data_IF_095906631514
#
_entry.id   IF_095906631514
#
_cell.length_a   1.000
_cell.length_b   1.000
_cell.length_c   1.000
_cell.angle_alpha   90.00
_cell.angle_beta   90.00
_cell.angle_gamma   90.00
#
_symmetry.space_group_name_H-M   'P 1'
#
loop_
_entity.id
_entity.type
_entity.pdbx_description
1 polymer ?
#
# COMPACT_ATOMS: atom_id res chain seq x y z
N UNK A 1 -55.16 47.39 -15.84
CA UNK A 1 -54.07 46.96 -15.66
C UNK A 1 -53.60 45.90 -14.79
N UNK A 2 -53.62 45.11 -15.29
CA UNK A 2 -52.89 43.27 -14.87
C UNK A 2 -51.99 42.75 -14.21
N UNK A 3 -51.47 43.22 -13.03
CA UNK A 3 -49.85 42.65 -12.89
C UNK A 3 -49.95 41.10 -12.88
N UNK A 4 -49.10 40.94 -13.62
CA UNK A 4 -48.74 39.46 -13.84
C UNK A 4 -47.19 39.26 -12.81
N UNK A 5 -47.55 38.11 -11.81
CA UNK A 5 -46.24 37.86 -10.91
C UNK A 5 -45.53 37.10 -11.90
N UNK A 6 -44.32 36.92 -11.43
CA UNK A 6 -43.21 35.66 -12.43
C UNK A 6 -43.23 34.58 -11.86
N UNK A 7 -43.60 33.22 -11.83
CA UNK A 7 -43.60 31.91 -11.35
C UNK A 7 -42.18 32.03 -11.45
N UNK A 8 -41.25 31.83 -10.20
CA UNK A 8 -39.92 31.52 -10.03
C UNK A 8 -40.13 29.70 -10.19
N UNK A 9 -39.80 28.95 -10.79
CA UNK A 9 -39.53 27.57 -11.10
C UNK A 9 -38.23 27.17 -10.15
N UNK A 10 -38.47 26.69 -9.23
CA UNK A 10 -36.99 26.13 -8.10
C UNK A 10 -36.61 25.07 -8.62
N UNK A 11 -35.64 24.13 -9.84
CA UNK A 11 -35.26 23.50 -10.50
C UNK A 11 -34.39 22.63 -9.13
N UNK A 12 -35.20 21.63 -8.56
CA UNK A 12 -34.69 20.73 -7.51
C UNK A 12 -33.52 19.69 -8.49
N UNK A 13 -31.97 20.35 -8.05
CA UNK A 13 -31.19 19.43 -9.06
C UNK A 13 -30.91 17.93 -7.78
N UNK A 14 -31.72 16.97 -8.16
CA UNK A 14 -31.04 15.63 -7.69
C UNK A 14 -29.57 15.59 -8.18
N UNK A 15 -28.77 15.38 -7.01
CA UNK A 15 -27.40 15.19 -7.21
C UNK A 15 -27.66 13.59 -6.93
N UNK A 16 -27.52 12.75 -7.54
CA UNK A 16 -26.87 11.46 -7.83
C UNK A 16 -25.28 11.57 -7.71
N UNK A 17 -25.17 10.90 -5.92
CA UNK A 17 -24.02 10.52 -5.35
C UNK A 17 -23.97 9.30 -6.41
N UNK A 18 -22.74 9.07 -7.33
CA UNK A 18 -22.17 7.96 -7.87
C UNK A 18 -21.68 6.90 -6.59
N UNK A 19 -21.81 5.83 -6.24
CA UNK A 19 -21.22 4.74 -5.42
C UNK A 19 -20.05 4.80 -5.50
N UNK A 20 -19.44 5.19 -4.21
CA UNK A 20 -17.77 5.01 -4.38
C UNK A 20 -17.67 3.96 -4.39
N UNK A 21 -16.65 3.41 -5.57
CA UNK A 21 -16.45 2.14 -5.62
C UNK A 21 -15.19 1.54 -4.79
N UNK A 22 -15.06 0.46 -4.84
CA UNK A 22 -14.58 -0.71 -3.62
C UNK A 22 -12.99 -0.12 -4.30
N UNK A 23 -12.03 0.16 -3.28
CA UNK A 23 -10.71 0.78 -3.38
C UNK A 23 -9.94 -0.50 -3.47
N UNK A 24 -9.29 -1.12 -4.44
CA UNK A 24 -8.05 -2.53 -3.78
C UNK A 24 -7.14 -2.12 -3.93
N UNK A 25 -6.33 -2.23 -2.45
CA UNK A 25 -4.51 -1.95 -2.23
C UNK A 25 -4.02 -3.52 -2.54
N UNK A 26 -2.78 -3.34 -3.51
CA UNK A 26 -2.34 -4.18 -3.33
C UNK A 26 -0.31 -4.12 -2.25
N UNK A 27 0.01 -4.86 -1.93
CA UNK A 27 0.90 -4.50 -0.75
C UNK A 27 2.12 -6.02 -0.99
N UNK A 28 3.56 -5.46 -1.36
CA UNK A 28 3.68 -6.68 -2.11
C UNK A 28 5.23 -6.70 -1.08
N UNK A 29 6.46 -7.84 -0.62
CA UNK A 29 7.45 -7.88 0.20
C UNK A 29 8.43 -8.37 -0.45
N UNK A 30 9.24 -8.36 -0.49
CA UNK A 30 10.95 -9.52 -0.48
C UNK A 30 11.43 -9.95 0.67
N UNK A 31 11.66 -10.91 0.88
CA UNK A 31 12.46 -11.57 2.46
C UNK A 31 13.01 -12.56 2.41
N UNK A 32 13.81 -12.92 3.50
CA UNK A 32 14.26 -14.25 3.71
C UNK A 32 14.05 -14.92 4.70
N UNK A 33 13.67 -16.06 4.79
CA UNK A 33 13.53 -17.12 5.70
C UNK A 33 14.65 -17.17 6.82
N UNK A 34 14.02 -17.18 8.42
CA UNK A 34 15.02 -16.63 9.31
C UNK A 34 15.14 -18.01 10.18
N UNK A 35 13.63 -18.32 10.17
CA UNK A 35 13.56 -19.62 10.93
C UNK A 35 12.31 -20.42 10.77
N UNK A 36 12.14 -21.76 11.60
CA UNK A 36 10.86 -22.27 11.33
C UNK A 36 10.69 -23.56 12.36
N UNK A 37 9.14 -23.77 12.67
CA UNK A 37 8.89 -24.64 13.71
C UNK A 37 7.60 -25.61 12.81
N UNK A 38 7.25 -26.64 13.87
CA UNK A 38 6.18 -27.14 13.35
C UNK A 38 6.77 -28.86 12.30
N UNK A 39 5.39 -29.57 11.68
CA UNK A 39 5.58 -30.92 10.44
C UNK A 39 6.74 -30.62 9.80
N UNK A 40 6.74 -29.54 9.42
CA UNK A 40 7.27 -29.31 7.64
C UNK A 40 8.37 -28.56 7.92
N UNK A 41 8.79 -27.78 9.25
CA UNK A 41 9.95 -26.89 9.63
C UNK A 41 11.25 -27.18 8.85
N UNK A 42 11.29 -28.55 8.47
CA UNK A 42 12.86 -29.15 8.19
C UNK A 42 12.89 -28.65 6.82
N UNK A 43 11.93 -28.20 5.94
CA UNK A 43 11.71 -27.50 4.54
C UNK A 43 12.31 -26.18 4.90
N UNK A 44 12.08 -25.49 5.50
CA UNK A 44 12.56 -24.26 5.34
C UNK A 44 13.87 -23.96 6.21
N UNK A 45 14.88 -23.53 5.47
CA UNK A 45 15.77 -22.95 5.52
C UNK A 45 16.32 -21.53 6.12
N UNK A 46 16.82 -21.01 6.76
CA UNK A 46 17.34 -19.47 7.04
C UNK A 46 18.14 -19.23 5.81
N UNK A 47 17.73 -18.08 5.04
CA UNK A 47 18.24 -17.40 3.61
C UNK A 47 17.57 -17.99 2.64
N UNK A 48 16.39 -18.81 2.64
CA UNK A 48 15.51 -19.00 1.48
C UNK A 48 14.55 -17.50 1.30
N UNK A 49 14.85 -17.46 0.12
CA UNK A 49 13.80 -16.16 -0.57
C UNK A 49 12.30 -16.45 -0.20
N UNK A 50 11.63 -15.41 0.71
CA UNK A 50 10.25 -15.82 0.24
C UNK A 50 9.56 -14.65 -0.50
N UNK A 51 8.60 -14.24 -0.98
CA UNK A 51 7.73 -13.18 -1.19
C UNK A 51 6.41 -13.22 -0.56
N UNK A 52 5.90 -12.15 -0.11
CA UNK A 52 4.34 -11.77 0.79
C UNK A 52 3.60 -10.93 -0.23
N UNK A 53 2.57 -11.13 -0.43
CA UNK A 53 1.70 -9.95 -1.52
C UNK A 53 0.40 -10.23 -0.43
N UNK A 54 -0.34 -9.32 -0.07
CA UNK A 54 -1.99 -9.34 0.17
C UNK A 54 -2.14 -8.13 -0.90
N UNK A 55 -3.32 -8.11 -0.85
CA UNK A 55 -4.70 -7.35 -1.31
C UNK A 55 -5.48 -6.72 -0.60
N UNK A 56 -6.05 -5.76 -0.70
CA UNK A 56 -7.49 -5.57 0.77
C UNK A 56 -8.66 -4.71 -0.36
N UNK A 57 -9.70 -5.03 0.59
CA UNK A 57 -10.92 -3.80 0.21
C UNK A 57 -10.60 -3.25 1.24
N UNK A 58 -10.17 -1.37 0.95
CA UNK A 58 -10.04 -0.89 2.25
C UNK A 58 -11.41 0.04 2.34
N UNK A 59 -12.33 -0.90 1.91
CA UNK A 59 -14.22 -0.01 2.08
C UNK A 59 -14.41 -1.46 3.43
N UNK A 60 -13.83 -1.90 3.20
CA UNK A 60 -14.61 -3.15 4.55
C UNK A 60 -14.96 -2.81 5.75
N UNK A 61 -15.70 -2.49 6.63
CA UNK A 61 -16.20 -2.09 7.23
C UNK A 61 -15.61 -3.09 8.01
N UNK A 62 -15.11 -2.19 9.20
CA UNK A 62 -14.34 -2.58 11.08
C UNK A 62 -15.73 -3.24 11.74
N UNK A 63 -16.06 -4.74 11.81
CA UNK A 63 -17.28 -5.34 12.82
C UNK A 63 -16.85 -5.29 14.06
N UNK A 64 -15.66 -4.92 14.42
CA UNK A 64 -15.39 -4.73 15.99
C UNK A 64 -14.97 -3.41 16.36
N UNK A 65 -15.41 -2.24 16.50
CA UNK A 65 -14.81 -1.36 16.49
C UNK A 65 -14.56 -0.67 17.94
N UNK A 66 -13.07 -1.43 18.20
CA UNK A 66 -12.71 -1.43 19.45
C UNK A 66 -11.34 -0.42 19.13
N UNK A 67 -10.82 0.85 19.98
CA UNK A 67 -10.28 1.65 19.48
C UNK A 67 -8.34 1.35 19.66
N UNK A 68 -8.17 -0.14 20.61
CA UNK A 68 -7.14 -0.56 20.46
C UNK A 68 -7.02 -2.21 19.91
N UNK A 69 -8.19 -2.17 18.56
CA UNK A 69 -7.89 -3.61 17.03
C UNK A 69 -9.30 -3.63 16.51
N UNK A 70 -8.97 -3.43 14.69
CA UNK A 70 -9.62 -3.30 14.17
C UNK A 70 -9.98 -4.89 13.68
N UNK A 71 -11.06 -5.60 12.80
CA UNK A 71 -11.35 -6.35 12.47
C UNK A 71 -12.38 -6.84 11.55
N UNK A 72 -11.69 -6.82 10.28
CA UNK A 72 -11.81 -6.40 8.84
C UNK A 72 -12.52 -7.89 7.91
N UNK A 73 -13.58 -8.28 8.43
CA UNK A 73 -13.85 -9.35 7.88
C UNK A 73 -14.53 -9.36 6.12
N UNK A 74 -13.67 -10.14 5.32
CA UNK A 74 -13.66 -9.86 4.09
C UNK A 74 -12.61 -8.47 3.48
N UNK A 75 -12.10 -8.01 4.10
CA UNK A 75 -11.24 -6.69 3.88
C UNK A 75 -10.16 -7.52 3.36
N UNK A 76 -9.39 -8.60 3.43
CA UNK A 76 -8.96 -9.47 2.39
C UNK A 76 -9.15 -9.91 1.23
N UNK A 77 -8.85 -9.25 0.33
CA UNK A 77 -9.07 -9.93 -0.83
C UNK A 77 -8.40 -11.42 -1.64
N UNK A 78 -7.09 -11.23 -1.39
CA UNK A 78 -6.39 -12.33 -1.75
C UNK A 78 -4.96 -12.29 -1.19
N UNK A 79 -4.30 -13.25 -0.53
CA UNK A 79 -2.69 -13.10 0.06
C UNK A 79 -2.30 -14.37 -0.71
N UNK A 80 -0.87 -13.80 -1.18
CA UNK A 80 -0.16 -15.19 -1.91
C UNK A 80 1.69 -15.38 -0.71
N UNK A 81 1.54 -16.04 -0.43
CA UNK A 81 3.01 -16.39 -0.18
C UNK A 81 4.32 -17.96 -1.37
N UNK A 82 4.93 -16.99 -1.41
CA UNK A 82 6.01 -17.72 -1.94
C UNK A 82 6.90 -18.45 -1.62
N UNK A 83 7.70 -19.36 -1.60
CA UNK A 83 9.14 -19.69 -0.96
C UNK A 83 9.42 -20.57 -2.49
N UNK A 84 9.75 -20.07 -3.00
CA UNK A 84 10.48 -21.32 -4.50
C UNK A 84 11.31 -22.27 -4.17
N UNK A 85 12.08 -22.21 -3.33
CA UNK A 85 13.27 -23.29 -3.09
C UNK A 85 12.44 -24.41 -2.63
N UNK A 86 11.26 -24.76 -1.94
CA UNK A 86 10.57 -25.82 -1.17
C UNK A 86 9.36 -26.01 -1.99
N UNK A 87 8.91 -25.26 -2.99
CA UNK A 87 8.19 -25.11 -3.67
C UNK A 87 6.57 -25.02 -3.22
N UNK A 88 6.60 -23.98 -2.09
CA UNK A 88 5.38 -23.36 -1.83
C UNK A 88 4.92 -21.71 -2.67
N UNK A 89 4.04 -22.35 -2.86
CA UNK A 89 3.05 -21.01 -3.67
C UNK A 89 1.60 -21.47 -2.86
N UNK A 90 1.74 -20.39 -1.86
CA UNK A 90 0.13 -20.58 -1.04
C UNK A 90 -0.68 -19.60 -1.67
N UNK A 91 -1.67 -19.54 -1.34
CA UNK A 91 -2.93 -18.82 -2.41
C UNK A 91 -3.91 -18.69 -1.48
N UNK A 92 -4.27 -17.78 -0.93
CA UNK A 92 -5.64 -17.42 -0.01
C UNK A 92 -6.60 -16.18 -0.91
N UNK A 93 -7.66 -16.48 -1.33
CA UNK A 93 -8.83 -15.85 -1.54
C UNK A 93 -9.56 -14.60 -0.82
N UNK A 94 -10.88 -14.31 -0.59
CA UNK A 94 -11.04 -13.65 0.19
C UNK A 94 -11.30 -13.80 1.86
N UNK A 95 -10.49 -12.94 2.86
CA UNK A 95 -10.42 -13.38 4.22
C UNK A 95 -10.48 -12.87 5.55
N UNK A 96 -9.80 -12.81 6.82
CA UNK A 96 -9.56 -11.16 7.30
C UNK A 96 -8.85 -10.82 7.36
N UNK A 97 -8.60 -9.35 7.76
CA UNK A 97 -7.48 -8.31 7.97
C UNK A 97 -8.33 -8.41 9.78
N UNK A 98 -7.06 -8.45 10.51
CA UNK A 98 -7.23 -7.96 11.72
C UNK A 98 -6.02 -7.29 12.20
N UNK A 99 -6.33 -6.07 12.67
CA UNK A 99 -4.98 -4.81 13.27
C UNK A 99 -5.00 -4.41 14.31
N UNK A 100 -3.95 -4.56 15.25
CA UNK A 100 -3.91 -3.63 17.04
C UNK A 100 -2.87 -2.88 16.84
N UNK A 101 -3.49 -1.74 16.92
CA UNK A 101 -2.88 -0.66 17.65
C UNK A 101 -2.65 -0.02 18.95
N UNK A 102 -2.03 -1.24 19.53
CA UNK A 102 -1.48 -1.29 20.79
C UNK A 102 -1.33 -0.03 21.91
N UNK A 103 -1.52 1.15 21.78
CA UNK A 103 -0.98 2.35 22.10
C UNK A 103 -1.17 2.37 23.52
N UNK A 104 -2.27 1.67 23.95
CA UNK A 104 -2.56 2.05 25.48
C UNK A 104 -1.79 0.53 26.73
N UNK A 105 -1.78 -0.30 26.16
CA UNK A 105 -1.35 -1.29 27.24
C UNK A 105 -0.41 -2.07 26.59
N UNK A 106 0.27 -2.32 25.34
CA UNK A 106 0.94 -3.08 25.12
C UNK A 106 2.20 -2.25 24.19
N UNK A 107 3.98 -2.73 24.53
CA UNK A 107 4.82 -2.66 23.57
C UNK A 107 4.84 -2.66 21.96
N UNK A 108 3.76 -3.00 21.46
CA UNK A 108 3.68 -4.00 20.13
C UNK A 108 2.33 -3.21 19.02
N UNK A 109 2.10 -2.99 17.86
CA UNK A 109 1.67 -3.34 17.08
C UNK A 109 1.44 -4.69 16.48
N UNK A 110 0.48 -5.06 15.55
CA UNK A 110 0.27 -6.06 14.72
C UNK A 110 -0.61 -6.12 13.88
N UNK A 111 -0.22 -6.51 12.64
CA UNK A 111 -1.30 -6.64 11.33
C UNK A 111 -1.42 -8.56 11.37
N UNK A 112 -2.76 -8.97 11.21
CA UNK A 112 -2.82 -10.68 10.61
C UNK A 112 -3.32 -10.37 9.16
N UNK A 113 -3.41 -11.09 8.37
CA UNK A 113 -3.54 -11.21 7.42
C UNK A 113 -4.04 -13.10 7.01
N UNK A 114 -5.33 -13.32 7.03
CA UNK A 114 -5.78 -14.80 7.00
C UNK A 114 -7.22 -15.59 6.34
N UNK A 115 -7.26 -16.52 5.96
CA UNK A 115 -7.97 -17.05 5.27
C UNK A 115 -8.09 -18.81 4.61
N UNK A 116 -8.70 -19.20 4.39
CA UNK A 116 -8.51 -20.40 3.74
C UNK A 116 -7.93 -20.79 2.26
N UNK A 117 -6.99 -21.56 2.02
CA UNK A 117 -5.90 -21.75 0.77
C UNK A 117 -7.07 -22.03 0.28
N UNK A 118 -6.85 -21.20 -1.34
CA UNK A 118 -7.57 -21.68 -2.60
C UNK A 118 -6.47 -22.76 -3.07
N UNK A 119 -4.85 -22.21 -3.37
CA UNK A 119 -3.94 -23.17 -3.99
C UNK A 119 -2.93 -23.08 -2.74
N UNK A 120 -1.72 -24.26 -3.17
CA UNK A 120 -0.73 -24.36 -2.80
C UNK A 120 -0.62 -25.56 -1.69
N UNK A 121 1.10 -26.45 -1.86
CA UNK A 121 1.15 -27.62 -1.26
C UNK A 121 2.20 -26.89 -0.35
N UNK A 122 2.81 -27.89 0.71
CA UNK A 122 4.17 -27.84 1.24
C UNK A 122 4.74 -29.50 1.14
N UNK A 123 5.30 -29.63 0.68
CA UNK A 123 5.47 -31.25 0.80
C UNK A 123 4.87 -32.24 0.34
N UNK A 124 4.01 -32.04 -0.74
CA UNK A 124 2.90 -32.88 -1.12
C UNK A 124 1.76 -32.51 -0.32
N UNK A 125 1.94 -32.01 0.65
CA UNK A 125 0.31 -31.39 1.57
C UNK A 125 -0.66 -30.49 1.08
N UNK A 126 -1.54 -30.68 0.67
CA UNK A 126 -2.28 -29.28 0.56
C UNK A 126 -2.31 -28.76 1.83
N UNK A 127 -1.97 -26.71 1.41
CA UNK A 127 -2.36 -26.13 2.50
C UNK A 127 -3.32 -26.14 2.72
N UNK A 128 -4.21 -26.16 3.43
CA UNK A 128 -5.69 -25.90 3.77
C UNK A 128 -6.24 -24.31 4.55
N UNK A 129 -5.57 -23.66 4.90
CA UNK A 129 -4.94 -22.25 5.24
C UNK A 129 -3.65 -21.61 5.73
N UNK A 130 -3.72 -20.73 4.88
CA UNK A 130 -2.71 -19.19 5.57
C UNK A 130 -2.89 -18.30 5.87
N UNK A 131 -1.80 -18.15 6.67
CA UNK A 131 -2.10 -16.50 7.30
C UNK A 131 -0.28 -15.95 7.87
N UNK A 132 -0.45 -14.61 7.37
CA UNK A 132 0.49 -13.86 7.62
C UNK A 132 0.58 -12.68 8.55
N UNK A 133 1.40 -12.74 9.63
CA UNK A 133 1.31 -11.98 10.85
C UNK A 133 2.79 -11.01 10.23
N UNK A 134 2.56 -9.61 11.01
CA UNK A 134 3.33 -8.82 10.99
C UNK A 134 3.49 -8.07 12.48
N UNK A 135 4.53 -8.14 13.20
CA UNK A 135 4.68 -7.46 14.36
C UNK A 135 5.49 -6.82 14.33
N UNK A 136 5.58 -5.54 14.82
CA UNK A 136 6.33 -4.67 15.32
C UNK A 136 6.79 -4.66 17.46
N UNK A 137 7.67 -5.16 17.85
CA UNK A 137 7.83 -5.29 19.12
C UNK A 137 8.67 -3.81 19.78
N UNK A 138 8.32 -2.97 20.50
CA UNK A 138 9.33 -2.01 21.44
C UNK A 138 9.75 -2.67 22.15
N UNK A 139 11.10 -3.00 22.37
CA UNK A 139 11.77 -3.43 24.51
C UNK A 139 12.22 -2.15 24.70
N UNK A 140 11.78 -0.93 23.99
CA UNK A 140 12.30 0.53 24.79
C UNK A 140 11.39 1.22 25.14
N UNK A 141 12.02 2.65 25.49
CA UNK A 141 11.09 3.95 25.43
C UNK A 141 10.55 4.41 24.23
N UNK A 142 9.30 4.07 23.60
CA UNK A 142 8.70 4.73 22.23
C UNK A 142 7.47 4.01 22.06
N UNK A 143 6.68 4.72 21.18
CA UNK A 143 5.67 3.38 20.74
C UNK A 143 6.12 2.78 19.74
N UNK A 144 5.69 1.57 19.82
CA UNK A 144 5.69 0.78 17.98
C UNK A 144 4.77 1.75 16.86
N UNK A 145 5.29 1.69 16.00
CA UNK A 145 5.32 2.76 14.64
C UNK A 145 5.18 2.44 12.95
N UNK A 146 4.54 0.62 14.04
CA UNK A 146 4.04 0.04 12.32
C UNK A 146 3.13 0.86 11.84
N UNK A 147 1.88 0.83 12.76
CA UNK A 147 0.37 1.33 12.46
C UNK A 147 0.38 2.52 13.31
N UNK A 148 -0.23 3.11 11.98
CA UNK A 148 -1.20 5.21 12.47
C UNK A 148 -2.50 5.14 13.07
N UNK A 149 -2.97 3.81 13.41
CA UNK A 149 -4.47 3.59 13.72
C UNK A 149 -4.50 2.30 13.40
N UNK A 150 -6.28 1.99 13.58
CA UNK A 150 -6.54 0.37 13.33
C UNK A 150 -7.19 -0.06 11.89
N UNK A 151 -7.09 1.15 11.14
CA UNK A 151 -7.61 0.99 9.78
C UNK A 151 -6.68 -0.33 8.90
N UNK A 152 -7.32 -0.56 8.27
CA UNK A 152 -6.73 -1.69 6.74
C UNK A 152 -5.17 -1.28 6.60
N UNK A 153 -4.34 -1.84 6.57
CA UNK A 153 -2.51 -1.48 6.04
C UNK A 153 -3.05 -1.16 4.84
N UNK A 154 -2.74 -0.47 3.85
CA UNK A 154 -2.78 -0.15 2.36
C UNK A 154 -1.12 0.59 2.29
N UNK A 155 -0.51 0.61 3.05
CA UNK A 155 1.03 0.92 3.02
C UNK A 155 1.81 -0.04 3.37
N UNK A 156 3.01 -0.62 2.81
CA UNK A 156 3.83 -1.49 3.41
C UNK A 156 4.30 -1.17 4.89
N UNK A 157 4.40 -2.52 5.50
CA UNK A 157 4.54 -2.09 6.88
C UNK A 157 6.01 -2.36 7.61
N UNK A 158 6.30 -1.84 8.15
CA UNK A 158 8.15 -1.74 8.44
C UNK A 158 7.46 -2.82 10.41
N UNK A 159 8.14 -3.43 9.56
CA UNK A 159 8.13 -4.69 10.85
C UNK A 159 9.84 -5.21 11.27
N UNK A 160 9.47 -5.77 12.90
CA UNK A 160 10.74 -6.57 13.02
C UNK A 160 10.83 -7.50 13.05
N UNK A 161 9.37 -8.19 13.31
CA UNK A 161 9.42 -9.87 13.19
C UNK A 161 7.79 -9.98 12.10
N UNK A 162 7.99 -11.34 11.47
CA UNK A 162 6.93 -11.23 10.35
C UNK A 162 6.52 -13.30 10.30
N UNK A 163 5.80 -13.21 10.23
CA UNK A 163 5.78 -15.42 10.01
C UNK A 163 4.77 -15.71 8.74
N UNK A 164 4.86 -16.78 8.55
CA UNK A 164 3.33 -17.40 7.77
C UNK A 164 3.46 -18.88 8.48
N UNK A 165 2.03 -19.01 8.77
CA UNK A 165 1.50 -20.05 9.22
C UNK A 165 1.05 -20.69 8.34
N UNK A 166 1.35 -21.77 7.83
CA UNK A 166 0.90 -22.97 7.37
C UNK A 166 0.08 -24.06 7.92
N UNK A 167 -1.31 -24.37 7.73
CA UNK A 167 -2.01 -25.50 8.11
C UNK A 167 -2.58 -26.00 7.03
N UNK A 168 -1.80 -27.60 7.43
CA UNK A 168 -1.93 -28.68 6.83
C UNK A 168 -2.87 -30.02 7.31
N UNK A 169 -3.04 -31.38 6.51
CA UNK A 169 -3.39 -32.51 7.15
C UNK A 169 -2.23 -32.63 8.12
N UNK A 170 -0.84 -32.75 8.30
CA UNK A 170 -0.44 -33.17 9.25
C UNK A 170 0.31 -32.14 10.23
N UNK A 171 -0.87 -31.05 10.38
CA UNK A 171 -0.42 -29.62 11.67
C UNK A 171 -0.52 -28.45 11.00
N UNK A 172 0.34 -27.54 11.62
CA UNK A 172 0.48 -26.23 11.64
C UNK A 172 2.04 -26.33 12.03
N UNK A 173 2.50 -25.68 10.29
CA UNK A 173 3.90 -25.31 10.46
C UNK A 173 3.94 -23.88 10.84
N UNK A 174 4.78 -22.98 11.01
CA UNK A 174 5.53 -21.41 11.13
C UNK A 174 6.72 -21.27 10.94
N UNK A 175 6.85 -20.46 9.92
CA UNK A 175 8.30 -19.71 8.93
C UNK A 175 7.84 -18.48 9.46
N UNK A 176 9.39 -18.00 10.10
CA UNK A 176 9.53 -16.39 10.16
C UNK A 176 10.46 -16.31 9.30
N UNK A 177 10.40 -15.08 9.02
CA UNK A 177 10.86 -14.62 7.91
C UNK A 177 11.52 -13.28 8.16
N UNK A 178 12.39 -12.24 7.49
CA UNK A 178 12.76 -11.41 7.83
C UNK A 178 11.90 -10.11 6.08
N UNK A 179 11.30 -9.81 6.24
CA UNK A 179 10.57 -9.00 4.99
C UNK A 179 11.40 -7.50 5.19
N UNK A 180 12.07 -7.18 3.91
CA UNK A 180 11.89 -5.63 3.21
C UNK A 180 10.89 -5.35 2.60
N UNK A 181 10.33 -4.45 2.33
CA UNK A 181 9.44 -3.68 2.00
C UNK A 181 9.68 -3.39 0.32
N UNK A 182 9.18 -4.15 -0.71
CA UNK A 182 9.42 -4.09 -1.61
C UNK A 182 9.87 -2.53 -2.36
N UNK A 183 11.17 -1.98 -2.66
CA UNK A 183 11.42 -0.85 -2.90
C UNK A 183 10.36 -0.76 -4.02
N UNK A 184 9.48 0.85 -3.95
CA UNK A 184 8.32 1.39 -4.90
C UNK A 184 9.10 1.64 -6.03
N UNK A 185 7.91 0.55 -7.07
CA UNK A 185 8.71 0.82 -8.48
C UNK A 185 8.85 2.10 -9.03
N UNK A 186 9.83 2.45 -10.03
CA UNK A 186 9.26 3.67 -10.67
C UNK A 186 8.21 4.20 -11.36
N UNK A 187 7.23 3.66 -11.70
CA UNK A 187 5.74 3.55 -11.79
C UNK A 187 5.43 4.07 -10.58
N UNK A 188 4.88 3.17 -9.49
CA UNK A 188 4.43 3.51 -8.22
C UNK A 188 4.99 5.11 -7.86
N UNK A 189 6.27 5.45 -7.74
CA UNK A 189 6.83 6.36 -7.51
C UNK A 189 6.37 7.69 -7.93
N UNK A 190 5.78 8.05 -9.41
CA UNK A 190 4.92 8.46 -10.32
C UNK A 190 3.83 8.68 -10.26
N UNK A 191 3.01 7.98 -9.75
CA UNK A 191 1.57 7.91 -9.14
C UNK A 191 1.33 8.67 -8.06
N UNK A 192 2.21 8.47 -6.75
CA UNK A 192 2.52 8.98 -6.08
C UNK A 192 3.00 10.62 -6.04
N UNK A 193 3.90 10.55 -6.92
CA UNK A 193 4.16 12.62 -7.15
C UNK A 193 3.07 13.15 -8.05
N UNK A 194 1.77 12.40 -8.56
CA UNK A 194 1.04 12.81 -9.52
C UNK A 194 -0.22 13.17 -8.48
N UNK A 195 -0.03 12.32 -6.95
CA UNK A 195 -1.13 12.45 -5.97
C UNK A 195 -1.21 13.85 -5.08
N UNK A 196 0.63 13.70 -4.56
CA UNK A 196 1.30 15.13 -4.56
C UNK A 196 0.65 16.27 -5.14
N UNK A 197 0.60 16.30 -6.40
CA UNK A 197 0.51 17.16 -7.16
C UNK A 197 -1.21 17.59 -7.05
N UNK A 198 -1.66 16.60 -6.73
CA UNK A 198 -3.44 16.86 -6.88
C UNK A 198 -3.77 17.30 -5.51
N UNK A 199 -2.81 16.77 -4.62
CA UNK A 199 -3.52 17.22 -2.93
C UNK A 199 -2.80 18.65 -3.09
N UNK A 200 -2.17 19.20 -3.48
CA UNK A 200 -1.46 20.60 -3.31
C UNK A 200 -2.41 21.60 -4.25
N UNK A 201 -3.13 21.59 -5.37
CA UNK A 201 -4.03 21.81 -6.00
C UNK A 201 -5.44 21.78 -5.21
N UNK A 202 -5.72 20.76 -4.77
CA UNK A 202 -7.25 20.86 -3.92
C UNK A 202 -7.10 21.42 -2.57
N UNK A 203 -5.70 21.89 -2.31
CA UNK A 203 -5.50 22.37 -0.94
C UNK A 203 -5.04 24.52 -1.26
N UNK A 204 -5.60 24.42 -2.62
CA UNK A 204 -4.99 25.22 -3.39
C UNK A 204 -3.42 26.16 -3.13
N UNK A 205 -2.76 25.31 -2.49
CA UNK A 205 -1.16 25.99 -2.61
C UNK A 205 -0.62 25.50 -4.15
N UNK A 206 -1.56 25.27 -4.90
CA UNK A 206 -1.22 25.04 -6.32
C UNK A 206 -2.16 25.32 -7.24
N UNK A 207 -1.86 26.49 -8.38
CA UNK A 207 -2.92 26.37 -9.39
C UNK A 207 -3.41 25.47 -10.01
N UNK A 208 -4.66 25.24 -10.32
CA UNK A 208 -5.13 23.89 -11.39
C UNK A 208 -4.19 23.93 -12.49
N UNK A 209 -4.30 25.19 -13.26
CA UNK A 209 -3.30 24.92 -14.31
C UNK A 209 -1.21 24.82 -14.67
N UNK A 210 -1.24 24.56 -13.32
CA UNK A 210 0.04 24.24 -12.79
C UNK A 210 0.12 23.10 -12.47
N UNK A 211 -1.09 22.43 -11.94
CA UNK A 211 -1.25 21.34 -11.86
C UNK A 211 -1.13 20.47 -12.44
N UNK A 212 -1.94 20.71 -13.70
CA UNK A 212 -2.02 19.57 -15.25
C UNK A 212 -0.76 19.93 -15.78
N UNK A 213 -0.20 20.97 -15.64
CA UNK A 213 1.10 20.92 -16.48
C UNK A 213 1.77 20.17 -15.88
N UNK A 214 2.17 20.09 -15.01
CA UNK A 214 3.04 19.32 -13.53
C UNK A 214 2.80 17.68 -14.27
N UNK A 215 1.57 16.85 -13.93
CA UNK A 215 0.58 15.84 -14.18
C UNK A 215 1.37 15.43 -15.42
N UNK A 216 0.92 16.55 -16.51
CA UNK A 216 1.35 15.83 -17.89
C UNK A 216 2.91 15.44 -18.13
N UNK A 217 3.84 16.11 -17.59
CA UNK A 217 5.01 15.63 -17.46
C UNK A 217 5.16 14.42 -16.54
N UNK A 218 4.63 14.54 -15.24
CA UNK A 218 4.74 12.68 -15.00
C UNK A 218 3.76 11.63 -16.11
N UNK A 219 2.73 11.70 -16.23
CA UNK A 219 2.34 11.31 -17.37
C UNK A 219 3.07 10.57 -18.19
N UNK A 220 4.30 11.69 -18.56
CA UNK A 220 5.21 11.13 -19.88
C UNK A 220 6.31 10.67 -19.39
N UNK A 221 6.61 10.88 -18.14
CA UNK A 221 7.73 9.47 -17.11
C UNK A 221 6.85 8.20 -16.85
N UNK A 222 5.54 8.09 -16.94
CA UNK A 222 4.99 7.21 -17.03
C UNK A 222 4.94 5.91 -17.98
N UNK A 223 4.26 7.03 -19.09
CA UNK A 223 4.70 6.19 -20.85
C UNK A 223 5.89 5.89 -20.78
N UNK A 224 6.60 6.46 -20.72
CA UNK A 224 8.07 6.13 -21.09
C UNK A 224 8.47 5.14 -19.59
N UNK A 225 8.68 4.93 -18.93
CA UNK A 225 8.74 3.50 -18.00
C UNK A 225 7.82 2.23 -18.49
N UNK A 226 6.62 2.60 -19.11
CA UNK A 226 5.86 1.60 -19.87
C UNK A 226 6.44 0.82 -21.08
N UNK A 227 7.08 2.24 -22.09
CA UNK A 227 7.75 1.28 -22.93
C UNK A 227 9.32 0.96 -22.72
N UNK A 228 9.92 0.86 -21.35
CA UNK A 228 11.28 0.62 -21.70
C UNK A 228 12.29 1.48 -21.61
N UNK A 229 11.89 3.03 -21.75
CA UNK A 229 12.46 4.21 -22.40
C UNK A 229 13.57 4.90 -21.10
N UNK A 230 13.94 4.41 -20.10
CA UNK A 230 14.70 5.12 -19.26
C UNK A 230 14.99 6.53 -19.33
N UNK A 231 15.92 6.71 -20.83
CA UNK A 231 16.28 8.00 -21.43
C UNK A 231 15.45 8.80 -21.63
N UNK A 232 14.30 8.40 -21.81
CA UNK A 232 13.01 9.61 -22.23
C UNK A 232 11.90 9.88 -21.18
N UNK A 233 12.53 8.49 -19.91
CA UNK A 233 11.67 9.01 -18.80
C UNK A 233 12.52 10.25 -17.82
N UNK A 234 13.74 9.40 -17.66
CA UNK A 234 14.66 10.97 -17.39
C UNK A 234 14.72 12.09 -17.74
N UNK A 235 14.36 12.31 -18.88
CA UNK A 235 14.33 13.59 -19.78
C UNK A 235 13.12 14.02 -19.39
N UNK A 236 12.17 13.49 -19.04
CA UNK A 236 10.94 14.61 -18.83
C UNK A 236 10.61 14.98 -17.40
N UNK A 237 11.40 14.00 -16.54
CA UNK A 237 11.70 14.13 -15.33
C UNK A 237 12.35 15.34 -14.69
N UNK A 238 13.21 15.35 -15.61
CA UNK A 238 14.31 16.72 -15.52
C UNK A 238 13.51 17.89 -15.76
N UNK A 239 12.57 17.87 -17.06
CA UNK A 239 11.59 18.32 -17.40
C UNK A 239 10.09 19.23 -16.47
N UNK A 240 9.75 17.77 -15.50
CA UNK A 240 8.92 18.03 -14.30
C UNK A 240 9.84 19.18 -13.38
N UNK A 241 11.15 19.02 -12.73
CA UNK A 241 11.55 19.40 -11.61
C UNK A 241 12.03 21.05 -11.89
N UNK A 242 12.21 21.50 -13.25
CA UNK A 242 12.68 22.63 -14.05
C UNK A 242 11.54 23.37 -14.09
N UNK A 243 10.13 23.01 -14.44
CA UNK A 243 8.86 23.50 -13.78
C UNK A 243 8.64 24.12 -12.67
N UNK A 244 8.77 22.94 -11.63
CA UNK A 244 9.04 23.08 -10.06
C UNK A 244 9.58 24.26 -9.93
N UNK A 245 10.92 24.12 -10.09
CA UNK A 245 11.85 25.07 -9.91
C UNK A 245 11.43 26.70 -10.29
N UNK A 246 10.93 26.36 -11.82
CA UNK A 246 10.45 27.87 -12.42
C UNK A 246 9.11 28.63 -11.23
N UNK A 247 8.24 27.62 -10.93
CA UNK A 247 7.20 27.85 -10.16
C UNK A 247 7.60 28.79 -9.13
N UNK A 248 8.50 28.06 -8.41
CA UNK A 248 8.88 28.76 -6.81
C UNK A 248 9.43 29.90 -7.17
N UNK A 249 10.55 30.02 -8.35
CA UNK A 249 11.07 31.11 -8.29
C UNK A 249 9.82 32.67 -8.70
N UNK A 250 8.74 32.16 -9.75
CA UNK A 250 7.76 32.75 -9.78
C UNK A 250 6.85 32.97 -8.91
N UNK A 251 6.83 32.58 -7.40
CA UNK A 251 6.49 32.82 -6.44
C UNK A 251 4.73 32.16 -6.81
N UNK A 252 4.59 31.07 -7.64
CA UNK A 252 3.00 30.55 -8.18
C UNK A 252 3.20 29.26 -7.15
N UNK A 253 4.01 28.85 -6.66
CA UNK A 253 4.13 28.21 -5.56
C UNK A 253 4.76 28.06 -4.25
N UNK A 254 4.69 28.25 -2.89
CA UNK A 254 5.57 28.79 -1.78
C UNK A 254 6.99 26.86 -1.80
N UNK A 255 7.73 28.03 -1.18
CA UNK A 255 8.93 26.91 -0.86
C UNK A 255 8.71 25.44 -0.38
N UNK A 256 7.90 25.21 0.43
CA UNK A 256 7.58 23.97 0.97
C UNK A 256 7.18 22.50 0.26
N UNK A 257 6.03 23.65 -0.56
CA UNK A 257 5.22 22.43 -1.66
C UNK A 257 6.19 22.33 -2.63
N UNK A 258 7.05 23.08 -3.18
CA UNK A 258 8.22 23.19 -4.30
C UNK A 258 9.13 22.19 -3.73
N UNK A 259 9.38 22.03 -2.16
CA UNK A 259 10.27 21.17 -1.68
C UNK A 259 9.97 19.88 -2.02
N UNK A 260 8.37 19.32 -1.15
CA UNK A 260 8.02 18.50 -1.15
C UNK A 260 7.88 17.61 -3.19
N UNK A 261 7.60 18.29 -3.79
CA UNK A 261 7.21 17.56 -5.16
C UNK A 261 8.65 17.91 -5.63
N UNK A 262 9.82 17.53 -4.89
CA UNK A 262 11.44 17.90 -5.63
C UNK A 262 11.81 16.81 -4.77
N UNK A 263 11.39 16.42 -3.68
CA UNK A 263 11.82 14.92 -3.04
C UNK A 263 11.14 14.09 -3.73
N UNK A 264 9.47 13.80 -4.23
CA UNK A 264 9.06 13.46 -5.08
C UNK A 264 10.00 12.33 -6.67
N UNK A 265 10.40 13.84 -7.16
CA UNK A 265 11.28 13.99 -8.31
C UNK A 265 12.12 13.46 -8.08
N UNK A 266 13.14 13.58 -7.16
CA UNK A 266 14.56 12.77 -6.30
C UNK A 266 14.15 11.43 -6.28
N UNK A 267 13.17 11.00 -5.61
CA UNK A 267 13.13 9.50 -5.52
C UNK A 267 13.04 8.73 -6.68
N UNK A 268 11.68 9.61 -7.42
CA UNK A 268 11.94 8.72 -9.04
C UNK A 268 13.26 8.80 -9.88
N UNK A 269 14.16 9.73 -9.67
CA UNK A 269 15.24 9.82 -10.55
C UNK A 269 16.26 8.52 -10.02
N UNK A 270 16.52 8.68 -8.17
CA UNK A 270 17.09 7.50 -7.86
C UNK A 270 16.43 5.75 -8.47
N UNK A 271 15.31 5.71 -8.50
CA UNK A 271 14.61 4.75 -8.83
C UNK A 271 14.75 4.36 -10.28
N UNK A 272 15.21 5.14 -11.13
CA UNK A 272 15.75 5.13 -12.53
C UNK A 272 16.59 5.56 -12.42
N UNK A 273 17.68 5.98 -11.84
CA UNK A 273 18.91 5.45 -11.97
C UNK A 273 19.57 6.60 -12.62
N UNK A 274 18.98 8.25 -12.49
CA UNK A 274 19.27 8.88 -13.28
C UNK A 274 19.04 10.49 -11.97
#
# INVERSE_FOLDING_TARGET
MARRIPLLALALASAFAAPAFAEQVTVSYQGVVTNSSGPQSVLFVAGQEVTVSYTVETTAADSDPNPDYGVYHGGLVALRVTIPAVGVDAEVGTGTVQTFDNIVDTNSDQAFFFGNALAGNVDGLAINSAEVDFLDFHDGPGLPLMLSGEAIPTDPLVTDDSFAIFRTAAGTTFVNFLVEPDEPTPAELVEDASDVVQDLVDDGRLRTGNGRALDSKLASVLAAIDAGDTATACGSLRAFQNQVNALERSRRIDAASAAELRAAADAIGDALGC
#
